data_IF_933414536845
#
_entry.id   IF_933414536845
#
_cell.length_a   1.000
_cell.length_b   1.000
_cell.length_c   1.000
_cell.angle_alpha   90.00
_cell.angle_beta   90.00
_cell.angle_gamma   90.00
#
_symmetry.space_group_name_H-M   'P 1'
#
loop_
_entity.id
_entity.type
_entity.pdbx_description
1 polymer ?
#
# COMPACT_ATOMS: atom_id res chain seq x y z
N UNK A 1 -8.59 18.48 9.56
CA UNK A 1 -7.58 19.04 9.98
C UNK A 1 -6.32 18.16 10.00
N UNK A 2 -6.65 16.80 11.05
CA UNK A 2 -5.56 15.94 10.97
C UNK A 2 -4.85 15.52 9.86
N UNK A 3 -5.65 15.01 9.03
CA UNK A 3 -5.00 14.27 8.04
C UNK A 3 -3.76 15.13 6.71
N UNK A 4 -4.26 16.17 6.86
CA UNK A 4 -3.15 17.28 6.28
C UNK A 4 -2.00 17.56 6.99
N UNK A 5 -1.98 17.08 8.19
CA UNK A 5 -0.75 17.21 9.22
C UNK A 5 0.03 15.80 9.05
N UNK A 6 -0.40 14.89 9.13
CA UNK A 6 -0.06 13.53 8.75
C UNK A 6 0.59 13.28 7.71
N UNK A 7 -0.26 13.62 6.48
CA UNK A 7 0.10 13.72 5.09
C UNK A 7 1.73 14.35 5.03
N UNK A 8 1.68 15.73 5.94
CA UNK A 8 3.00 16.57 5.86
C UNK A 8 4.16 15.93 5.79
N UNK A 9 3.71 15.31 7.57
CA UNK A 9 4.76 14.18 8.35
C UNK A 9 5.88 13.41 7.68
N UNK A 10 4.72 12.61 6.83
CA UNK A 10 5.00 11.30 6.01
C UNK A 10 5.78 11.80 4.95
N UNK A 11 5.29 12.57 3.86
CA UNK A 11 6.34 12.94 2.90
C UNK A 11 7.28 14.04 3.28
N UNK A 12 7.57 14.74 4.49
CA UNK A 12 8.47 15.09 5.05
C UNK A 12 9.87 13.45 5.70
N UNK A 13 9.22 12.76 6.00
CA UNK A 13 10.10 11.20 6.04
C UNK A 13 10.30 10.96 4.84
N UNK A 14 9.61 10.33 4.04
CA UNK A 14 10.17 10.03 2.48
C UNK A 14 11.25 10.77 2.51
N UNK A 15 11.26 12.37 2.26
CA UNK A 15 12.10 12.96 1.81
C UNK A 15 13.34 12.96 2.69
N UNK A 16 12.97 13.15 4.05
CA UNK A 16 14.15 13.37 4.87
C UNK A 16 15.37 11.85 5.30
N UNK A 17 14.30 10.78 5.32
CA UNK A 17 14.89 9.56 5.08
C UNK A 17 15.16 9.16 3.91
N UNK A 18 15.36 9.76 2.80
CA UNK A 18 15.58 9.31 1.75
C UNK A 18 14.73 7.66 1.45
N UNK A 19 13.26 7.43 1.65
CA UNK A 19 13.04 6.11 1.77
C UNK A 19 13.12 5.43 0.50
N UNK A 20 12.75 6.37 -0.58
CA UNK A 20 12.68 5.74 -1.73
C UNK A 20 12.56 6.92 -3.13
N UNK A 21 12.52 6.55 -3.74
CA UNK A 21 12.61 7.80 -5.49
C UNK A 21 11.17 7.66 -6.41
N UNK A 22 10.74 8.75 -7.31
CA UNK A 22 9.45 8.05 -7.70
C UNK A 22 10.23 6.93 -9.27
N UNK A 23 11.71 6.56 -9.43
CA UNK A 23 12.24 5.49 -10.04
C UNK A 23 11.57 4.70 -9.69
N UNK A 24 11.33 3.88 -8.34
CA UNK A 24 11.40 2.87 -7.64
C UNK A 24 10.06 2.35 -8.14
N UNK A 25 10.42 0.85 -7.97
CA UNK A 25 9.13 0.09 -7.90
C UNK A 25 8.96 -0.71 -6.56
N UNK A 26 8.03 -0.09 -5.63
CA UNK A 26 7.41 -0.71 -4.52
C UNK A 26 6.62 -1.65 -3.96
N UNK A 27 6.82 -2.81 -3.57
CA UNK A 27 6.32 -4.26 -3.29
C UNK A 27 5.78 -3.54 -1.46
N UNK A 28 4.27 -3.35 -1.51
CA UNK A 28 3.70 -2.70 0.09
C UNK A 28 3.34 -4.79 0.74
N UNK A 29 3.79 -4.28 1.84
CA UNK A 29 3.28 -5.55 2.13
C UNK A 29 1.78 -5.83 3.03
N UNK A 30 0.89 -5.80 2.00
CA UNK A 30 -0.65 -5.81 2.50
C UNK A 30 -0.84 -7.11 3.28
N UNK A 31 -1.10 -7.13 4.63
CA UNK A 31 -2.16 -8.02 5.58
C UNK A 31 -3.67 -7.68 5.38
N UNK A 32 -4.44 -7.04 4.76
CA UNK A 32 -6.13 -6.54 4.72
C UNK A 32 -6.32 -6.35 6.30
N UNK A 33 -5.26 -5.60 7.05
CA UNK A 33 -5.60 -4.69 8.05
C UNK A 33 -5.19 -3.63 7.50
N UNK A 34 -5.86 -2.60 8.09
CA UNK A 34 -6.36 -1.10 8.42
C UNK A 34 -5.13 -0.38 7.70
N UNK A 35 -3.82 -0.22 8.84
CA UNK A 35 -2.99 0.21 8.24
C UNK A 35 -1.94 0.11 7.14
N UNK A 36 -2.43 -1.27 7.07
CA UNK A 36 -1.79 -1.67 5.39
C UNK A 36 -2.25 -1.29 4.05
N UNK A 37 -3.94 -1.18 4.65
CA UNK A 37 -4.94 -0.39 3.29
C UNK A 37 -4.49 0.83 3.32
N UNK A 38 -4.07 1.78 4.10
CA UNK A 38 -4.03 3.27 4.64
C UNK A 38 -2.95 3.47 3.92
N UNK A 39 -1.77 2.97 4.14
CA UNK A 39 -0.38 2.88 3.15
C UNK A 39 -0.73 2.76 1.90
N UNK A 40 -1.05 1.75 1.39
CA UNK A 40 -1.01 1.21 0.11
C UNK A 40 -2.15 2.32 -0.46
N UNK A 41 -3.35 3.04 0.10
CA UNK A 41 -3.78 4.03 -0.52
C UNK A 41 -3.08 5.26 -0.70
N UNK A 42 -2.47 5.23 0.59
CA UNK A 42 -1.33 6.61 0.56
C UNK A 42 -0.58 6.93 -0.57
N UNK A 43 0.07 5.77 -0.67
CA UNK A 43 1.03 5.54 -1.79
C UNK A 43 0.83 5.79 -3.12
N UNK A 44 -0.72 5.20 -3.46
CA UNK A 44 -1.11 4.96 -4.95
C UNK A 44 -2.48 6.10 -5.28
N UNK A 45 -3.10 6.88 -4.47
CA UNK A 45 -4.36 7.75 -4.92
C UNK A 45 -3.79 9.23 -4.94
N UNK A 46 -2.49 9.56 -5.30
CA UNK A 46 -1.50 10.64 -5.77
C UNK A 46 -1.45 12.03 -4.14
N UNK A 47 -1.54 11.32 -3.52
CA UNK A 47 -1.18 11.83 -1.89
C UNK A 47 0.29 12.26 -1.89
N UNK A 48 1.18 11.64 -2.62
CA UNK A 48 2.76 12.30 -2.70
C UNK A 48 2.71 13.43 -3.99
N UNK A 49 3.61 14.09 -3.91
CA UNK A 49 4.15 14.86 -4.64
C UNK A 49 4.92 13.98 -6.02
N UNK A 50 4.42 14.66 -7.14
CA UNK A 50 4.59 14.25 -8.61
C UNK A 50 6.13 13.53 -8.33
N UNK A 51 7.14 14.00 -7.53
CA UNK A 51 8.68 14.12 -8.00
C UNK A 51 8.99 12.43 -6.82
N UNK A 52 8.13 12.14 -6.10
CA UNK A 52 7.95 11.03 -5.21
C UNK A 52 6.90 9.85 -5.58
N UNK A 53 6.69 9.90 -6.49
CA UNK A 53 5.59 8.85 -6.63
C UNK A 53 6.11 7.99 -7.21
N UNK A 54 6.26 6.97 -7.04
CA UNK A 54 6.88 5.59 -7.70
C UNK A 54 5.85 4.62 -7.96
N UNK A 55 6.35 3.60 -8.58
CA UNK A 55 5.28 2.68 -9.33
C UNK A 55 4.94 1.73 -7.73
N UNK A 56 3.21 1.33 -7.68
CA UNK A 56 3.45 0.69 -6.66
C UNK A 56 2.44 -0.48 -7.09
N UNK A 57 2.81 -1.75 -5.96
CA UNK A 57 2.20 -3.05 -5.98
C UNK A 57 1.48 -3.50 -4.78
N UNK A 58 1.14 -4.52 -4.78
CA UNK A 58 0.43 -4.77 -3.64
C UNK A 58 1.02 -6.02 -3.50
N UNK A 59 1.43 -6.45 -2.22
CA UNK A 59 1.69 -8.23 -1.76
C UNK A 59 1.05 -8.62 -0.53
N UNK A 60 0.15 -9.72 -0.69
CA UNK A 60 -0.64 -10.31 0.03
C UNK A 60 -0.14 -11.85 0.66
N UNK A 61 0.11 -12.63 2.15
CA UNK A 61 1.09 -13.69 2.41
C UNK A 61 -0.18 -14.39 3.17
N UNK A 62 -0.71 -15.24 2.57
CA UNK A 62 -1.61 -16.32 3.03
C UNK A 62 -0.70 -17.11 4.26
N UNK A 63 -0.68 -16.79 5.60
CA UNK A 63 0.15 -17.96 6.60
C UNK A 63 -0.12 -19.27 6.71
N UNK A 64 -1.59 -19.15 6.20
CA UNK A 64 -2.41 -20.68 6.44
C UNK A 64 -2.87 -21.01 8.42
N UNK A 65 -2.59 -20.01 9.02
CA UNK A 65 -2.51 -20.34 10.80
C UNK A 65 -3.64 -20.67 11.24
N UNK A 66 -5.20 -20.01 10.48
CA UNK A 66 -5.91 -19.92 10.99
C UNK A 66 -7.39 -20.59 10.31
N UNK A 67 -8.47 -20.91 10.56
CA UNK A 67 -8.85 -21.69 9.89
C UNK A 67 -10.00 -20.10 8.91
N UNK A 68 -9.77 -19.28 9.00
CA UNK A 68 -10.67 -18.24 8.22
C UNK A 68 -9.92 -17.50 7.26
N UNK A 69 -8.78 -17.95 7.45
CA UNK A 69 -7.39 -17.24 6.43
C UNK A 69 -8.10 -17.63 4.72
N UNK A 70 -8.61 -18.45 4.35
CA UNK A 70 -9.66 -18.55 2.82
C UNK A 70 -9.94 -17.55 2.91
N UNK A 71 -10.92 -16.99 4.28
CA UNK A 71 -11.78 -15.86 4.11
C UNK A 71 -11.56 -14.56 3.63
N UNK A 72 -10.36 -14.58 4.35
CA UNK A 72 -9.24 -13.04 4.34
C UNK A 72 -8.69 -13.17 3.00
N UNK A 73 -8.20 -14.13 2.58
CA UNK A 73 -7.69 -14.05 1.17
C UNK A 73 -8.50 -13.90 0.03
N UNK A 74 -9.56 -13.90 -0.08
CA UNK A 74 -10.86 -13.70 -0.47
C UNK A 74 -10.98 -11.81 -0.67
N UNK A 75 -11.20 -11.80 0.71
CA UNK A 75 -11.73 -9.91 0.82
C UNK A 75 -10.41 -9.18 0.64
N UNK A 76 -9.49 -9.96 1.03
CA UNK A 76 -8.11 -9.22 0.39
C UNK A 76 -7.92 -9.43 -0.91
N UNK A 77 -8.35 -10.30 -2.15
CA UNK A 77 -8.22 -10.34 -3.64
C UNK A 77 -9.19 -9.21 -3.74
N UNK A 78 -10.67 -9.35 -3.28
CA UNK A 78 -11.74 -8.35 -3.59
C UNK A 78 -11.31 -6.82 -3.47
N UNK A 79 -10.71 -6.69 -1.84
CA UNK A 79 -10.26 -5.31 -1.77
C UNK A 79 -8.87 -5.00 -3.15
N UNK A 80 -8.18 -5.82 -3.58
CA UNK A 80 -7.03 -5.03 -4.54
C UNK A 80 -7.85 -4.71 -5.74
N UNK A 81 -8.94 -6.09 -6.11
CA UNK A 81 -9.03 -6.01 -7.58
C UNK A 81 -9.88 -4.41 -7.37
N UNK A 82 -11.04 -4.33 -6.95
CA UNK A 82 -11.75 -2.71 -6.72
C UNK A 82 -10.77 -2.09 -7.33
N UNK A 83 -8.79 -1.76 -6.79
CA UNK A 83 -8.86 -1.01 -7.16
C UNK A 83 -7.35 -1.07 -7.97
N UNK A 84 -7.86 -1.72 -9.37
CA UNK A 84 -7.21 -2.02 -10.82
C UNK A 84 -5.93 -1.80 -10.99
N UNK A 85 -5.51 -1.03 -10.61
CA UNK A 85 -3.73 -0.53 -10.33
C UNK A 85 -2.72 -1.22 -9.61
N UNK A 86 -3.44 -1.80 -8.40
CA UNK A 86 -2.81 -2.37 -7.12
C UNK A 86 -2.17 -3.21 -7.39
N UNK A 87 -2.52 -4.69 -8.19
CA UNK A 87 -3.07 -5.88 -8.05
C UNK A 87 -1.93 -6.72 -9.44
N UNK A 88 -0.85 -7.27 -9.40
CA UNK A 88 -0.66 -8.16 -10.16
C UNK A 88 -0.31 -9.41 -9.34
N UNK A 89 -1.04 -10.82 -9.93
CA UNK A 89 -0.52 -11.91 -9.77
C UNK A 89 0.62 -11.90 -9.66
N UNK A 90 1.09 -12.44 -8.44
CA UNK A 90 2.38 -13.54 -8.25
C UNK A 90 1.86 -15.03 -8.29
N UNK A 91 2.02 -15.71 -9.02
CA UNK A 91 1.56 -16.82 -9.61
C UNK A 91 0.14 -17.04 -10.27
#
# INVERSE_FOLDING_TARGET
MQDHKLNRQLIETVRSKQLFKASDHIVVAFSGGHDSLTLLQWLTQQNLPQELQPQVSALYVNHHLRSDAPAEARFVSEVLMRHHNWWQPAW
#
